data_IF_938577707321
#
_entry.id   IF_938577707321
#
_cell.length_a   1.000
_cell.length_b   1.000
_cell.length_c   1.000
_cell.angle_alpha   90.00
_cell.angle_beta   90.00
_cell.angle_gamma   90.00
#
_symmetry.space_group_name_H-M   'P 1'
#
loop_
_entity.id
_entity.type
_entity.pdbx_description
1 polymer ?
#
# COMPACT_ATOMS: atom_id res chain seq x y z
N UNK A 1 -3.49 27.33 -29.04
CA UNK A 1 -2.89 27.08 -28.12
C UNK A 1 -2.84 27.30 -26.45
N UNK A 2 -4.19 27.24 -26.18
CA UNK A 2 -4.62 28.36 -24.90
C UNK A 2 -5.40 27.42 -24.43
N UNK A 3 -6.12 25.78 -24.86
CA UNK A 3 -6.61 25.17 -24.02
C UNK A 3 -6.64 24.25 -23.66
N UNK A 4 -5.44 23.70 -23.68
CA UNK A 4 -4.68 22.61 -23.07
C UNK A 4 -3.45 23.01 -21.76
N UNK A 5 -3.41 24.35 -21.88
CA UNK A 5 -2.48 25.11 -20.72
C UNK A 5 -3.37 24.94 -19.18
N UNK A 6 -5.01 25.48 -19.83
CA UNK A 6 -5.65 25.98 -18.70
C UNK A 6 -6.33 24.48 -18.25
N UNK A 7 -6.40 23.55 -18.93
CA UNK A 7 -6.92 22.33 -18.43
C UNK A 7 -6.18 21.83 -17.08
N UNK A 8 -5.05 21.45 -17.50
CA UNK A 8 -3.88 20.68 -16.95
C UNK A 8 -3.69 21.93 -15.18
N UNK A 9 -3.78 22.99 -15.67
CA UNK A 9 -3.23 24.33 -14.51
C UNK A 9 -4.48 24.11 -13.31
N UNK A 10 -5.99 23.11 -14.21
CA UNK A 10 -7.46 23.25 -13.47
C UNK A 10 -6.94 21.91 -12.36
N UNK A 11 -6.56 20.98 -13.13
CA UNK A 11 -6.30 19.88 -12.25
C UNK A 11 -5.49 19.91 -11.03
N UNK A 12 -4.34 20.43 -11.16
CA UNK A 12 -3.47 20.43 -10.58
C UNK A 12 -3.83 21.07 -9.11
N UNK A 13 -4.93 22.25 -9.24
CA UNK A 13 -5.22 22.55 -7.86
C UNK A 13 -6.52 21.81 -7.10
N UNK A 14 -6.70 20.65 -7.86
CA UNK A 14 -7.83 19.79 -7.03
C UNK A 14 -7.58 19.33 -5.44
N UNK A 15 -8.30 19.28 -4.60
CA UNK A 15 -7.73 19.18 -3.29
C UNK A 15 -7.89 17.19 -3.05
N UNK A 16 -6.85 17.23 -2.14
CA UNK A 16 -6.49 15.66 -1.74
C UNK A 16 -7.53 14.95 -0.89
N UNK A 17 -8.36 14.06 -1.46
CA UNK A 17 -9.25 13.87 -0.10
C UNK A 17 -9.14 12.14 0.65
N UNK A 18 -8.19 11.48 0.19
CA UNK A 18 -7.66 10.42 0.69
C UNK A 18 -6.80 10.21 1.77
N UNK A 19 -6.46 9.45 2.63
CA UNK A 19 -5.78 9.72 3.94
C UNK A 19 -4.58 8.19 3.96
N UNK A 20 -5.06 7.21 2.91
CA UNK A 20 -3.90 6.02 2.96
C UNK A 20 -3.61 5.93 1.72
N UNK A 21 -2.36 5.65 1.09
CA UNK A 21 -2.00 5.71 0.07
C UNK A 21 -1.20 3.92 0.08
N UNK A 22 -1.71 3.17 -1.03
CA UNK A 22 -1.22 1.96 -0.69
C UNK A 22 -0.35 1.68 -2.23
N UNK A 23 1.16 1.47 -2.17
CA UNK A 23 1.53 1.56 -3.05
C UNK A 23 2.23 -0.25 -3.36
N UNK A 24 1.33 -1.01 -3.87
CA UNK A 24 1.31 -2.75 -4.04
C UNK A 24 1.81 -3.18 -5.47
N UNK A 25 2.02 -4.65 -5.23
CA UNK A 25 2.31 -5.18 -6.99
C UNK A 25 3.34 -6.46 -6.18
N UNK A 26 3.80 -7.03 -7.14
CA UNK A 26 4.67 -8.21 -7.42
C UNK A 26 6.40 -7.68 -6.99
N UNK A 27 7.00 -7.69 -6.85
CA UNK A 27 8.31 -7.78 -6.00
C UNK A 27 9.18 -6.84 -7.61
N UNK A 28 9.88 -6.00 -7.33
CA UNK A 28 11.18 -5.24 -8.04
C UNK A 28 10.11 -4.69 -9.02
N UNK A 29 9.02 -4.13 -8.86
CA UNK A 29 8.44 -3.17 -9.90
C UNK A 29 8.63 -1.52 -9.47
N UNK A 30 9.64 -1.43 -8.86
CA UNK A 30 10.13 0.04 -8.25
C UNK A 30 9.17 0.93 -7.33
N UNK A 31 8.40 -0.40 -6.23
CA UNK A 31 7.31 0.10 -5.31
C UNK A 31 8.02 1.00 -4.32
N UNK A 32 8.94 1.09 -3.82
CA UNK A 32 9.72 1.45 -2.73
C UNK A 32 10.46 2.66 -3.45
N UNK A 33 10.83 2.80 -4.69
CA UNK A 33 11.34 3.99 -5.17
C UNK A 33 10.44 5.42 -5.42
N UNK A 34 9.22 4.67 -5.69
CA UNK A 34 7.71 5.27 -6.32
C UNK A 34 7.51 6.25 -5.36
N UNK A 35 7.07 4.96 -3.58
CA UNK A 35 6.39 5.57 -2.51
C UNK A 35 7.49 6.70 -1.83
N UNK A 36 8.77 6.35 -1.60
CA UNK A 36 9.78 7.63 -1.68
C UNK A 36 9.77 8.82 -2.26
N UNK A 37 9.61 8.76 -3.72
CA UNK A 37 9.57 10.14 -4.77
C UNK A 37 8.11 11.00 -4.41
N UNK A 38 6.99 9.67 -4.04
CA UNK A 38 5.95 10.58 -4.08
C UNK A 38 5.56 11.03 -2.34
N UNK A 39 6.46 10.83 -1.81
CA UNK A 39 6.61 11.01 -0.14
C UNK A 39 7.10 12.71 -0.01
N UNK A 40 8.14 12.58 -1.10
CA UNK A 40 8.96 14.00 -0.96
C UNK A 40 7.44 14.79 -1.79
N UNK A 41 6.87 14.46 -2.94
CA UNK A 41 6.52 15.39 -3.79
C UNK A 41 5.14 15.91 -2.88
N UNK A 42 4.49 15.06 -1.79
CA UNK A 42 3.40 15.34 -1.16
C UNK A 42 3.99 16.15 -0.13
N UNK A 43 4.73 15.92 0.34
CA UNK A 43 5.40 16.69 1.79
C UNK A 43 5.56 18.50 0.86
N UNK A 44 5.81 18.52 -0.23
CA UNK A 44 6.54 19.97 -1.13
C UNK A 44 5.14 20.63 -1.10
N UNK A 45 3.87 19.38 -1.31
CA UNK A 45 2.32 20.23 -1.59
C UNK A 45 1.87 21.36 -0.78
N UNK A 46 1.68 22.51 -0.67
CA UNK A 46 1.39 23.32 0.25
C UNK A 46 -0.55 22.88 1.59
N UNK A 47 -0.08 22.68 2.81
CA UNK A 47 -1.06 22.15 3.99
C UNK A 47 -2.54 22.54 3.12
N UNK A 48 -2.57 23.53 2.00
CA UNK A 48 -4.11 24.20 1.37
C UNK A 48 -4.52 22.47 0.45
N UNK A 49 -3.48 21.67 -0.07
CA UNK A 49 -3.95 21.04 -1.34
C UNK A 49 -4.38 19.54 -0.73
N UNK A 50 -4.58 19.82 0.74
CA UNK A 50 -5.21 18.67 1.78
C UNK A 50 -6.28 19.46 2.51
N UNK A 51 -7.49 18.84 1.69
CA UNK A 51 -8.83 19.15 2.27
C UNK A 51 -9.29 17.86 2.98
N UNK A 52 -9.09 17.05 4.40
CA UNK A 52 -9.62 16.24 4.52
C UNK A 52 -11.18 15.99 4.85
N UNK A 53 -11.84 14.82 3.99
CA UNK A 53 -13.20 15.22 4.46
C UNK A 53 -13.85 15.32 5.35
N UNK A 54 -14.42 16.76 5.79
CA UNK A 54 -15.30 17.60 6.88
C UNK A 54 -16.53 16.62 6.77
N UNK A 55 -17.01 15.67 6.19
CA UNK A 55 -18.10 14.73 6.52
C UNK A 55 -17.70 13.23 7.62
N UNK A 56 -16.47 13.28 7.61
CA UNK A 56 -15.33 12.48 8.77
C UNK A 56 -15.70 12.69 9.90
N UNK A 57 -16.69 11.38 11.05
CA UNK A 57 -17.31 11.75 12.25
C UNK A 57 -15.86 12.40 13.13
N UNK A 58 -16.39 13.67 14.29
CA UNK A 58 -15.47 14.24 14.68
C UNK A 58 -14.71 12.98 15.18
N UNK A 59 -13.31 13.25 15.92
CA UNK A 59 -12.67 12.36 16.57
C UNK A 59 -13.90 12.20 18.28
N UNK A 60 -13.93 11.21 18.69
CA UNK A 60 -14.69 11.16 19.84
C UNK A 60 -13.71 11.59 20.97
N UNK A 61 -14.26 12.35 21.87
CA UNK A 61 -13.86 13.05 22.48
C UNK A 61 -13.21 11.69 23.95
N UNK A 62 -11.60 11.94 23.95
CA UNK A 62 -11.15 11.06 25.08
C UNK A 62 -12.08 10.11 26.05
N UNK A 63 -11.94 8.79 25.84
CA UNK A 63 -11.61 8.36 27.36
C UNK A 63 -10.50 7.82 27.49
N UNK A 64 -9.88 7.65 28.78
CA UNK A 64 -8.27 7.47 28.98
C UNK A 64 -7.07 6.35 28.63
N UNK A 65 -7.45 5.97 28.12
CA UNK A 65 -6.51 4.82 27.27
C UNK A 65 -5.90 5.32 26.26
N UNK A 66 -4.90 6.37 26.09
CA UNK A 66 -3.84 6.18 24.76
C UNK A 66 -2.81 5.77 25.57
N UNK A 67 -2.03 5.33 26.43
CA UNK A 67 -1.00 4.84 26.94
C UNK A 67 -0.30 3.83 26.39
N UNK A 68 -0.87 3.11 25.11
CA UNK A 68 -0.53 2.13 24.15
C UNK A 68 1.09 2.36 23.37
N UNK A 69 1.36 2.08 23.73
CA UNK A 69 3.28 2.08 23.13
C UNK A 69 2.59 1.95 21.50
N UNK A 70 3.38 3.04 21.04
CA UNK A 70 3.44 2.49 19.33
C UNK A 70 3.98 1.11 18.86
N UNK A 71 3.57 0.79 18.36
CA UNK A 71 3.83 -0.54 17.49
C UNK A 71 5.00 -0.75 17.01
N UNK A 72 5.67 -2.26 16.86
CA UNK A 72 7.03 -1.73 16.20
C UNK A 72 6.79 -1.78 14.88
N UNK A 73 7.91 -1.46 14.57
CA UNK A 73 8.03 -0.60 12.71
C UNK A 73 7.26 0.66 12.55
N UNK A 74 6.87 1.00 13.54
CA UNK A 74 5.83 2.51 13.41
C UNK A 74 6.61 3.58 12.99
N UNK A 75 6.19 4.27 11.56
CA UNK A 75 6.80 5.46 11.88
C UNK A 75 7.20 6.64 12.22
N UNK A 76 8.29 7.53 12.57
CA UNK A 76 8.64 8.40 13.29
C UNK A 76 6.84 9.57 13.36
N UNK A 77 6.67 9.65 14.44
CA UNK A 77 5.38 10.19 14.74
C UNK A 77 5.74 12.14 14.46
N UNK A 78 6.99 11.78 14.64
CA UNK A 78 7.18 13.63 14.27
C UNK A 78 7.74 13.97 13.14
N UNK A 79 7.63 13.26 12.00
CA UNK A 79 7.90 13.31 10.40
C UNK A 79 6.66 14.32 10.15
N UNK A 80 6.73 15.03 8.99
CA UNK A 80 5.62 15.57 8.69
C UNK A 80 4.53 14.98 7.53
N UNK A 81 3.20 15.19 7.96
CA UNK A 81 2.66 13.70 6.98
C UNK A 81 2.10 14.20 5.53
N UNK A 82 2.18 12.90 4.70
CA UNK A 82 2.26 11.71 5.10
C UNK A 82 3.07 10.96 5.64
N UNK A 83 3.01 10.28 6.99
CA UNK A 83 3.74 9.27 7.43
C UNK A 83 4.12 8.11 6.54
N UNK A 84 5.58 7.62 6.15
CA UNK A 84 5.69 5.95 5.19
C UNK A 84 5.86 5.38 6.24
N UNK A 85 5.18 4.06 6.06
CA UNK A 85 5.07 2.39 6.04
C UNK A 85 5.82 2.20 5.33
N UNK A 86 7.26 1.62 5.85
CA UNK A 86 8.21 1.21 4.81
C UNK A 86 7.99 -0.35 4.92
N UNK A 87 8.40 -0.72 3.64
CA UNK A 87 8.54 -2.49 3.63
C UNK A 87 8.88 -3.32 4.54
N UNK A 88 7.38 -3.53 5.37
CA UNK A 88 7.88 -4.18 6.65
C UNK A 88 8.36 -5.65 6.65
N UNK A 89 8.65 -6.63 5.56
CA UNK A 89 8.88 -7.74 4.67
C UNK A 89 10.93 -7.77 5.21
N UNK A 90 11.24 -6.83 5.25
CA UNK A 90 12.48 -6.64 5.19
C UNK A 90 13.24 -6.14 6.69
N UNK A 91 12.13 -5.54 7.06
CA UNK A 91 12.52 -4.93 8.08
C UNK A 91 12.83 -6.05 9.29
N UNK A 92 11.44 -7.31 9.25
CA UNK A 92 11.15 -8.21 9.84
C UNK A 92 12.23 -9.92 9.63
N UNK A 93 12.71 -9.66 8.42
CA UNK A 93 13.87 -10.64 8.36
C UNK A 93 14.99 -10.17 8.62
N UNK A 94 15.09 -8.78 8.56
CA UNK A 94 16.54 -8.14 9.31
C UNK A 94 16.50 -8.68 10.81
N UNK A 95 15.81 -8.66 11.17
CA UNK A 95 15.21 -8.37 12.70
C UNK A 95 15.31 -10.11 13.05
N UNK A 96 14.34 -10.61 12.67
CA UNK A 96 14.44 -11.89 12.96
C UNK A 96 15.12 -12.98 11.39
N UNK A 97 16.01 -13.64 11.50
CA UNK A 97 16.91 -14.35 10.62
C UNK A 97 16.54 -15.28 10.38
N UNK A 98 15.22 -15.07 9.58
CA UNK A 98 14.84 -16.33 8.98
C UNK A 98 15.57 -16.22 7.43
N UNK A 99 16.76 -17.50 7.23
CA UNK A 99 17.62 -17.27 5.39
C UNK A 99 16.81 -17.29 4.38
N UNK A 100 16.42 -16.62 3.31
CA UNK A 100 15.48 -16.22 2.04
C UNK A 100 15.49 -17.72 1.36
N UNK A 101 16.76 -18.45 1.92
CA UNK A 101 16.09 -20.08 1.06
C UNK A 101 14.67 -20.79 1.96
N UNK A 102 14.84 -20.32 3.25
CA UNK A 102 13.72 -21.20 4.19
C UNK A 102 12.23 -20.38 3.77
N UNK A 103 12.11 -19.55 3.32
CA UNK A 103 10.80 -19.07 2.82
C UNK A 103 10.53 -19.53 1.71
N UNK A 104 11.34 -20.22 0.85
CA UNK A 104 10.90 -21.05 -0.05
C UNK A 104 10.22 -22.83 0.31
N UNK A 105 11.49 -22.74 0.64
CA UNK A 105 11.94 -24.34 1.35
C UNK A 105 11.09 -24.77 2.14
N UNK A 106 10.34 -23.94 2.85
CA UNK A 106 9.75 -24.64 4.84
C UNK A 106 8.74 -23.46 4.63
N UNK A 107 7.31 -24.15 3.97
CA UNK A 107 6.00 -24.03 4.41
C UNK A 107 5.49 -23.08 5.73
N UNK A 108 6.24 -23.98 6.99
CA UNK A 108 5.49 -23.56 7.95
C UNK A 108 6.29 -22.35 8.35
N UNK A 109 7.88 -22.22 7.70
CA UNK A 109 8.58 -20.60 8.06
C UNK A 109 7.64 -19.35 6.99
N UNK A 110 7.90 -19.97 6.23
CA UNK A 110 6.63 -18.77 5.31
C UNK A 110 5.62 -18.40 5.88
N UNK A 111 4.97 -19.09 6.47
CA UNK A 111 3.67 -18.95 6.95
C UNK A 111 3.43 -18.28 7.99
N UNK A 112 4.84 -18.49 9.11
CA UNK A 112 5.45 -17.75 10.19
C UNK A 112 5.47 -16.24 10.11
N UNK A 113 6.47 -16.02 8.92
CA UNK A 113 6.98 -14.92 8.55
C UNK A 113 5.71 -13.99 7.74
N UNK A 114 4.99 -14.62 6.91
CA UNK A 114 3.92 -13.95 6.17
C UNK A 114 2.36 -13.77 7.39
N UNK A 115 2.40 -14.32 8.16
CA UNK A 115 1.49 -14.20 9.53
C UNK A 115 2.18 -12.58 10.13
N UNK A 116 3.58 -13.31 10.41
CA UNK A 116 3.99 -11.82 11.16
C UNK A 116 4.05 -10.41 10.40
N UNK A 117 4.26 -10.47 8.95
CA UNK A 117 3.95 -9.24 8.61
C UNK A 117 2.40 -8.81 8.44
N UNK A 118 1.57 -9.67 8.34
CA UNK A 118 0.42 -8.83 8.61
C UNK A 118 -0.13 -8.09 9.33
N UNK A 119 0.62 -8.65 10.94
CA UNK A 119 -0.36 -8.27 11.91
C UNK A 119 0.76 -7.46 11.99
N UNK A 120 2.29 -7.13 11.78
CA UNK A 120 3.18 -5.51 12.24
C UNK A 120 1.95 -4.56 11.18
N UNK A 121 1.58 -5.34 9.89
CA UNK A 121 0.82 -4.21 9.42
C UNK A 121 0.06 -3.69 9.74
N UNK A 122 -1.32 -4.67 10.20
CA UNK A 122 -2.42 -4.32 10.96
C UNK A 122 -2.00 -3.70 11.81
N UNK A 123 -1.60 -4.03 12.82
CA UNK A 123 -0.77 -3.15 13.89
C UNK A 123 -0.75 -1.55 13.83
N UNK A 124 0.35 -1.65 13.06
CA UNK A 124 0.90 -0.14 12.13
C UNK A 124 -0.50 0.83 11.87
N UNK A 125 -1.46 0.31 11.25
CA UNK A 125 -2.80 0.88 10.51
C UNK A 125 -3.56 1.65 11.35
N UNK A 126 -3.68 0.44 11.78
CA UNK A 126 -5.21 0.35 13.43
C UNK A 126 -4.25 1.44 14.17
N UNK A 127 -3.30 1.49 14.57
CA UNK A 127 -2.44 2.44 15.75
C UNK A 127 -2.66 4.49 14.93
N UNK A 128 -2.46 3.94 13.39
CA UNK A 128 -2.55 5.21 12.70
C UNK A 128 -3.93 5.82 12.49
N UNK A 129 -4.95 5.01 12.09
CA UNK A 129 -6.00 5.14 12.09
C UNK A 129 -6.88 5.79 13.06
N UNK A 130 -6.53 4.55 14.29
CA UNK A 130 -7.32 4.63 15.61
C UNK A 130 -7.36 5.98 16.84
N UNK A 131 -5.78 6.39 16.29
CA UNK A 131 -4.93 7.84 16.84
C UNK A 131 -6.38 8.95 16.72
N UNK A 132 -5.99 9.73 17.89
CA UNK A 132 -6.93 11.17 18.41
C UNK A 132 -6.88 12.02 17.24
N UNK A 133 -5.93 11.67 16.76
CA UNK A 133 -6.12 12.27 15.47
C UNK A 133 -5.43 11.56 14.45
N UNK A 134 -6.66 11.14 13.22
CA UNK A 134 -6.53 10.18 12.23
C UNK A 134 -5.34 10.44 11.54
N UNK A 135 -3.53 9.95 11.03
CA UNK A 135 -2.47 10.65 10.23
C UNK A 135 -2.71 9.79 9.00
N UNK A 136 -2.58 10.81 8.41
CA UNK A 136 -2.09 10.49 6.59
C UNK A 136 -1.07 9.60 6.74
N UNK A 137 -0.87 8.59 6.43
CA UNK A 137 0.20 7.35 5.74
C UNK A 137 0.22 7.41 4.44
N UNK A 138 1.40 7.21 3.60
CA UNK A 138 1.57 6.36 2.41
C UNK A 138 2.51 5.24 2.87
N UNK A 139 2.04 3.71 2.44
CA UNK A 139 2.68 2.26 2.66
C UNK A 139 3.01 1.83 0.90
N UNK A 140 4.35 1.33 1.67
CA UNK A 140 5.02 0.87 0.77
C UNK A 140 4.84 -1.02 0.98
N UNK A 141 3.79 -1.32 0.62
CA UNK A 141 3.20 -2.55 0.30
C UNK A 141 1.77 -2.46 1.62
N UNK A 142 1.06 -3.41 1.08
CA UNK A 142 0.20 -3.64 2.22
C UNK A 142 -0.27 -4.86 2.93
N UNK A 143 -1.13 -4.58 3.90
CA UNK A 143 -2.07 -6.20 4.14
C UNK A 143 -2.02 -6.89 3.27
N UNK A 144 -2.14 -6.88 1.71
CA UNK A 144 -2.63 -7.81 1.12
C UNK A 144 -0.82 -8.45 0.53
N UNK A 145 -0.14 -7.63 0.43
CA UNK A 145 0.69 -8.89 0.02
C UNK A 145 1.04 -9.77 0.91
N UNK A 146 0.65 -10.20 2.00
CA UNK A 146 1.45 -11.17 2.85
C UNK A 146 0.45 -12.48 2.30
N UNK A 147 -0.95 -12.15 2.19
CA UNK A 147 -2.13 -13.10 1.42
C UNK A 147 -1.61 -13.59 0.16
N UNK A 148 -1.10 -12.64 -0.61
CA UNK A 148 -1.03 -13.15 -1.79
C UNK A 148 0.45 -14.00 -1.78
N UNK A 149 1.34 -13.53 -1.01
CA UNK A 149 2.61 -15.00 -0.62
C UNK A 149 2.09 -15.69 0.03
N UNK A 150 1.73 -16.23 0.68
CA UNK A 150 0.89 -17.40 1.31
C UNK A 150 -0.19 -17.90 -0.07
N UNK A 151 -0.68 -17.33 -0.66
CA UNK A 151 -1.28 -18.32 -1.50
C UNK A 151 -0.71 -18.91 -2.63
N UNK A 152 0.39 -18.16 -3.17
CA UNK A 152 1.85 -19.16 -4.16
C UNK A 152 2.63 -19.71 -3.10
N UNK A 153 2.89 -19.26 -2.48
CA UNK A 153 4.38 -20.49 -1.29
C UNK A 153 3.76 -21.59 -0.25
N UNK A 154 2.40 -21.07 -0.15
CA UNK A 154 1.77 -22.24 1.17
C UNK A 154 0.13 -22.67 0.66
N UNK A 155 0.61 -24.26 0.48
CA UNK A 155 -0.66 -25.11 0.02
C UNK A 155 -1.99 -24.42 0.96
N UNK A 156 -3.08 -24.82 0.78
CA UNK A 156 -4.71 -24.85 1.84
C UNK A 156 -4.31 -25.54 3.25
N UNK A 157 -4.88 -25.34 4.04
CA UNK A 157 -5.85 -23.68 4.61
C UNK A 157 -4.70 -22.61 4.57
N UNK A 158 -3.82 -22.35 4.80
CA UNK A 158 -3.06 -20.83 5.28
C UNK A 158 -3.49 -19.70 4.39
N UNK A 159 -3.50 -19.52 3.39
CA UNK A 159 -4.20 -18.66 2.42
C UNK A 159 -5.55 -18.38 2.99
N UNK A 160 -6.70 -19.51 3.07
CA UNK A 160 -7.98 -19.01 3.75
C UNK A 160 -8.29 -18.57 4.97
N UNK A 161 -7.02 -19.14 5.88
CA UNK A 161 -7.04 -18.80 7.16
C UNK A 161 -6.79 -17.24 7.59
N UNK A 162 -5.39 -16.61 6.99
CA UNK A 162 -5.02 -15.69 6.46
C UNK A 162 -6.70 -14.62 6.14
N UNK A 163 -6.89 -14.89 4.90
CA UNK A 163 -8.53 -14.30 4.08
C UNK A 163 -9.41 -13.54 5.21
N UNK A 164 -9.58 -15.02 6.59
CA UNK A 164 -10.54 -14.88 7.27
C UNK A 164 -10.23 -13.99 8.53
N UNK A 165 -8.70 -13.61 8.47
CA UNK A 165 -8.17 -13.11 9.97
C UNK A 165 -8.81 -12.04 10.38
N UNK A 166 -9.12 -11.33 11.27
CA UNK A 166 -9.64 -10.05 12.02
C UNK A 166 -8.32 -9.10 11.33
N UNK A 167 -7.22 -9.07 11.27
CA UNK A 167 -6.14 -8.15 11.20
C UNK A 167 -6.19 -8.39 9.72
N UNK A 168 -6.53 -9.08 8.81
CA UNK A 168 -6.98 -8.51 7.48
C UNK A 168 -8.13 -8.10 7.45
N UNK A 169 -9.31 -8.54 7.37
CA UNK A 169 -10.41 -7.23 7.57
C UNK A 169 -10.29 -6.03 7.83
N UNK A 170 -10.02 -6.20 9.08
CA UNK A 170 -9.27 -4.13 9.15
C UNK A 170 -8.55 -3.76 8.34
N UNK A 171 -7.22 -4.27 7.81
CA UNK A 171 -6.32 -4.22 6.69
C UNK A 171 -7.08 -3.19 5.18
N UNK A 172 -8.15 -4.80 5.27
CA UNK A 172 -8.93 -4.70 3.98
C UNK A 172 -10.23 -3.26 3.96
N UNK A 173 -10.62 -2.80 4.83
CA UNK A 173 -11.54 -1.24 4.99
C UNK A 173 -10.68 -0.30 5.35
N UNK A 174 -9.22 -0.42 5.73
CA UNK A 174 -8.16 1.18 5.47
C UNK A 174 -8.10 0.80 3.97
N UNK A 175 -7.87 -0.15 3.21
CA UNK A 175 -7.29 0.06 1.94
C UNK A 175 -8.93 0.07 1.07
N UNK A 176 -10.06 -0.23 1.17
CA UNK A 176 -11.39 0.46 0.87
C UNK A 176 -11.09 1.82 0.65
N UNK A 177 -11.23 2.49 2.00
CA UNK A 177 -10.94 3.88 2.28
C UNK A 177 -10.26 4.43 1.86
N UNK A 178 -8.77 4.06 1.26
CA UNK A 178 -7.45 4.57 0.69
C UNK A 178 -7.87 4.57 -0.89
N UNK A 179 -6.00 4.96 -1.66
CA UNK A 179 -5.90 5.04 -2.67
C UNK A 179 -4.96 3.76 -2.27
N UNK A 180 -5.02 2.36 -3.41
CA UNK A 180 -4.59 1.28 -4.17
C UNK A 180 -4.45 1.31 -5.55
N UNK A 181 -2.55 1.44 -5.28
CA UNK A 181 -2.22 1.42 -6.88
C UNK A 181 -1.39 -0.23 -6.94
N UNK A 182 -1.86 -0.51 -8.08
CA UNK A 182 -1.09 -1.59 -8.10
C UNK A 182 0.15 -1.61 -9.14
N UNK A 183 1.63 -1.49 -9.09
CA UNK A 183 2.43 -1.91 -9.85
C UNK A 183 2.35 -3.00 -10.87
N UNK A 184 1.84 -2.51 -12.39
CA UNK A 184 2.21 -3.97 -13.13
C UNK A 184 3.16 -4.56 -13.27
N UNK A 185 3.06 -5.90 -13.11
CA UNK A 185 4.56 -6.78 -13.50
C UNK A 185 5.22 -6.89 -15.10
N UNK A 186 6.43 -6.75 -15.30
CA UNK A 186 7.05 -7.01 -16.30
C UNK A 186 7.97 -5.79 -16.84
N UNK A 187 8.24 -5.34 -15.98
CA UNK A 187 9.18 -4.14 -16.06
C UNK A 187 10.62 -4.61 -16.17
N UNK A 188 11.55 -3.68 -17.40
CA UNK A 188 12.57 -4.34 -17.65
C UNK A 188 13.88 -4.15 -16.81
N UNK A 189 13.38 -2.92 -16.28
CA UNK A 189 14.77 -2.77 -15.47
C UNK A 189 14.51 -3.63 -13.91
N UNK A 190 14.60 -4.63 -13.56
CA UNK A 190 15.14 -5.76 -12.60
C UNK A 190 16.05 -5.82 -12.17
N UNK A 191 16.30 -5.31 -11.12
CA UNK A 191 18.04 -6.31 -10.33
C UNK A 191 17.47 -6.91 -9.57
N UNK A 192 17.82 -8.02 -8.81
CA UNK A 192 18.60 -8.53 -7.97
C UNK A 192 19.41 -8.22 -7.02
N UNK A 193 18.63 -7.81 -5.88
CA UNK A 193 19.26 -6.93 -4.52
C UNK A 193 19.71 -8.55 -3.49
N UNK A 194 19.13 -9.52 -4.02
CA UNK A 194 19.82 -10.14 -2.99
C UNK A 194 18.82 -10.59 -1.58
N UNK A 195 17.74 -9.78 -1.69
CA UNK A 195 17.58 -9.42 -0.32
C UNK A 195 15.75 -10.17 -0.70
N UNK A 196 15.48 -10.47 -2.05
CA UNK A 196 14.46 -10.40 -2.55
C UNK A 196 13.96 -12.07 -2.91
N UNK A 197 12.37 -12.42 -3.10
CA UNK A 197 11.54 -13.02 -3.19
C UNK A 197 11.68 -13.49 -4.78
N UNK A 198 12.96 -13.40 -5.71
CA UNK A 198 12.79 -13.15 -7.20
C UNK A 198 11.88 -14.01 -8.09
N UNK A 199 10.82 -13.50 -9.05
CA UNK A 199 10.33 -14.78 -9.29
C UNK A 199 11.06 -15.71 -10.00
N UNK A 200 10.68 -17.25 -10.67
CA UNK A 200 11.66 -18.15 -11.36
C UNK A 200 10.93 -17.46 -12.54
N UNK A 201 10.16 -16.73 -13.05
CA UNK A 201 10.45 -16.61 -14.47
C UNK A 201 9.09 -15.32 -14.55
N UNK A 202 9.02 -15.01 -15.95
CA UNK A 202 7.72 -14.24 -16.42
C UNK A 202 6.37 -14.53 -16.04
N UNK A 203 6.35 -15.67 -15.96
CA UNK A 203 5.12 -16.40 -16.11
C UNK A 203 4.84 -16.73 -14.29
N UNK A 204 5.23 -16.91 -13.58
CA UNK A 204 5.42 -16.80 -12.13
C UNK A 204 5.21 -14.99 -11.50
N UNK A 205 5.86 -14.10 -12.00
CA UNK A 205 5.72 -12.89 -12.06
C UNK A 205 4.27 -12.43 -12.50
N UNK A 206 3.75 -12.65 -13.82
CA UNK A 206 2.21 -12.24 -13.94
C UNK A 206 1.53 -12.88 -13.08
N UNK A 207 1.51 -14.08 -12.61
CA UNK A 207 0.55 -15.03 -12.12
C UNK A 207 0.64 -14.18 -10.42
N UNK A 208 1.48 -13.31 -10.09
CA UNK A 208 1.40 -12.75 -8.79
C UNK A 208 0.75 -11.63 -9.12
N UNK A 209 0.74 -11.12 -10.47
CA UNK A 209 0.49 -9.74 -10.76
C UNK A 209 -1.38 -9.99 -10.65
N UNK A 210 -1.75 -10.81 -11.56
CA UNK A 210 -3.22 -11.31 -12.49
C UNK A 210 -4.03 -11.85 -10.80
N UNK A 211 -3.14 -12.50 -9.65
CA UNK A 211 -3.00 -12.57 -8.33
C UNK A 211 -4.09 -11.70 -7.23
N UNK A 212 -2.97 -10.28 -7.68
CA UNK A 212 -3.25 -8.56 -6.91
C UNK A 212 -4.52 -8.59 -7.35
N UNK A 213 -4.77 -8.50 -8.72
CA UNK A 213 -5.50 -7.61 -9.24
C UNK A 213 -7.16 -8.19 -8.82
N UNK A 214 -6.83 -9.93 -8.81
CA UNK A 214 -7.75 -10.86 -8.84
C UNK A 214 -8.66 -10.59 -7.50
N UNK A 215 -7.46 -10.57 -6.31
CA UNK A 215 -8.09 -10.68 -4.82
C UNK A 215 -8.92 -9.43 -4.07
N UNK A 216 -8.24 -8.02 -5.31
CA UNK A 216 -8.51 -7.16 -4.73
C UNK A 216 -10.13 -6.62 -5.75
N UNK A 217 -9.97 -7.18 -6.73
CA UNK A 217 -11.66 -7.39 -7.39
C UNK A 217 -12.79 -8.01 -6.44
N UNK A 218 -12.13 -9.10 -5.86
CA UNK A 218 -13.00 -10.23 -5.15
C UNK A 218 -13.15 -9.36 -3.65
N UNK A 219 -12.51 -9.33 -3.15
CA UNK A 219 -12.51 -8.50 -1.57
C UNK A 219 -13.20 -7.09 -2.21
N UNK A 220 -13.62 -6.29 -3.25
CA UNK A 220 -14.30 -5.17 -3.46
C UNK A 220 -13.50 -3.73 -2.92
N UNK A 221 -12.19 -3.94 -3.16
CA UNK A 221 -10.72 -3.13 -2.84
C UNK A 221 -11.08 -2.23 -4.21
N UNK A 222 -11.09 -1.22 -4.15
CA UNK A 222 -10.73 -0.13 -5.55
C UNK A 222 -9.45 0.21 -5.35
N UNK A 223 -9.15 -0.67 -6.95
CA UNK A 223 -7.54 0.10 -7.01
C UNK A 223 -7.45 0.38 -8.46
N UNK A 224 -6.48 1.29 -8.70
CA UNK A 224 -5.76 1.20 -9.85
C UNK A 224 -4.63 0.71 -10.00
N UNK A 225 -4.72 0.27 -11.78
CA UNK A 225 -2.69 -0.17 -11.87
C UNK A 225 -2.10 1.04 -13.06
N UNK A 226 -0.75 1.09 -12.13
CA UNK A 226 0.24 1.50 -12.60
C UNK A 226 1.04 0.92 -13.83
N UNK A 227 0.38 1.19 -14.99
CA UNK A 227 1.14 0.52 -16.23
C UNK A 227 2.88 0.38 -16.69
N UNK A 228 3.33 -1.21 -16.43
CA UNK A 228 4.91 -1.00 -16.77
C UNK A 228 5.18 -0.47 -17.96
N UNK A 229 4.57 0.26 -18.68
CA UNK A 229 5.02 1.09 -19.83
C UNK A 229 5.53 2.09 -19.34
N UNK A 230 4.87 3.17 -18.12
CA UNK A 230 5.21 4.05 -17.47
C UNK A 230 6.78 4.32 -16.94
N UNK A 231 7.23 4.52 -17.86
CA UNK A 231 9.00 3.97 -16.98
C UNK A 231 9.76 4.99 -16.23
N UNK A 232 9.24 6.17 -16.35
CA UNK A 232 10.10 7.69 -15.78
C UNK A 232 9.47 7.63 -14.51
N UNK A 233 10.18 7.81 -13.29
CA UNK A 233 9.50 7.90 -11.86
C UNK A 233 8.70 9.05 -11.47
N UNK A 234 9.39 10.38 -12.21
CA UNK A 234 8.04 11.41 -12.48
C UNK A 234 6.86 11.26 -13.11
N UNK A 235 6.74 10.66 -14.09
CA UNK A 235 5.35 10.22 -14.53
C UNK A 235 4.51 9.29 -13.96
N UNK A 236 5.12 8.43 -12.89
CA UNK A 236 4.39 7.53 -12.02
C UNK A 236 4.17 8.34 -10.90
N UNK A 237 4.74 9.47 -10.24
CA UNK A 237 4.24 10.16 -9.40
C UNK A 237 3.31 10.72 -9.75
N UNK A 238 3.34 11.91 -10.60
CA UNK A 238 2.30 12.25 -11.42
C UNK A 238 0.79 11.38 -11.41
N UNK A 239 1.21 10.47 -12.43
CA UNK A 239 -0.05 9.55 -12.02
C UNK A 239 -0.57 8.76 -11.13
N UNK A 240 0.20 9.09 -9.63
CA UNK A 240 -0.29 8.54 -8.17
C UNK A 240 -1.33 9.79 -7.93
N UNK A 241 -0.25 11.08 -8.42
CA UNK A 241 -0.92 12.36 -7.98
C UNK A 241 -2.41 12.60 -8.17
N UNK A 242 -2.76 12.11 -9.96
CA UNK A 242 -3.77 12.42 -10.08
C UNK A 242 -4.53 11.64 -10.21
N UNK A 243 -4.62 10.55 -9.32
CA UNK A 243 -5.90 9.31 -8.50
C UNK A 243 -5.47 9.93 -7.96
N UNK A 244 -5.11 10.36 -6.86
CA UNK A 244 -5.40 10.99 -5.47
C UNK A 244 -6.33 12.09 -5.54
N UNK A 245 -6.08 13.16 -6.75
CA UNK A 245 -6.79 13.87 -7.08
C UNK A 245 -8.60 14.12 -7.63
N UNK A 246 -8.61 12.82 -8.17
CA UNK A 246 -10.00 12.17 -8.61
C UNK A 246 -10.78 11.48 -7.24
N UNK A 247 -12.05 12.28 -7.47
CA UNK A 247 -13.46 11.97 -6.71
C UNK A 247 -13.44 10.96 -6.70
N UNK A 248 -14.34 10.47 -6.25
CA UNK A 248 -14.67 8.82 -6.05
C UNK A 248 -16.38 8.70 -6.70
N UNK A 249 -16.79 10.13 -7.10
CA UNK A 249 -17.85 10.67 -7.57
C UNK A 249 -18.62 10.11 -9.19
N UNK A 250 -17.81 9.92 -9.65
CA UNK A 250 -17.06 9.32 -11.21
C UNK A 250 -18.25 7.58 -11.44
N UNK A 251 -18.23 6.78 -10.68
CA UNK A 251 -18.71 5.30 -11.06
C UNK A 251 -19.77 4.89 -9.95
N UNK A 252 -21.03 5.86 -10.17
CA UNK A 252 -22.59 5.09 -10.10
C UNK A 252 -23.09 5.23 -11.59
N UNK A 253 -23.21 4.70 -12.24
CA UNK A 253 -23.64 4.66 -13.61
C UNK A 253 -23.09 4.80 -14.77
N UNK A 254 -22.44 3.71 -15.30
CA UNK A 254 -23.02 3.30 -16.99
C UNK A 254 -23.60 1.57 -16.81
N UNK A 255 -24.68 1.59 -17.22
CA UNK A 255 -25.49 0.38 -17.92
C UNK A 255 -24.93 -0.86 -18.66
#
# INVERSE_FOLDING_TARGET
MSDFDSKQMSESSKPIHRRNVYIIGAQCTGKTTLAKALLERLQQLSSEAFLPDSSAPEPIPRSQHDDTPPPLYTPDLASPEPLLITELARQIIRDNPIATSDIRDSPALSLQLQTSILKAQHAIEAYLHHSSQPKWYLSDRSGLDPLIYTSLLIPPPAYVNLLASSEWDECKEYMREGLVIVCESGVSWLVDDGVRLMPVDAEEWKALHDQFVKVLGEEGIPHTVLPKEVVALEERVDFVLNCLREDRTGETGRD
#
